data_IF_079481073788
#
_entry.id   IF_079481073788
#
_cell.length_a   1.000
_cell.length_b   1.000
_cell.length_c   1.000
_cell.angle_alpha   90.00
_cell.angle_beta   90.00
_cell.angle_gamma   90.00
#
_symmetry.space_group_name_H-M   'P 1'
#
loop_
_entity.id
_entity.type
_entity.pdbx_description
1 polymer ?
#
# COMPACT_ATOMS: atom_id res chain seq x y z
N UNK A 1 -23.27 -3.30 -13.17
CA UNK A 1 -21.92 -3.04 -13.71
C UNK A 1 -21.14 -4.43 -12.83
N UNK A 2 -20.74 -5.07 -13.62
CA UNK A 2 -19.37 -6.41 -13.43
C UNK A 2 -18.23 -5.89 -13.47
N UNK A 3 -17.86 -6.23 -12.25
CA UNK A 3 -16.42 -6.33 -12.34
C UNK A 3 -15.20 -7.09 -11.92
N UNK A 4 -14.38 -7.67 -12.29
CA UNK A 4 -13.67 -8.69 -12.50
C UNK A 4 -12.50 -8.50 -11.95
N UNK A 5 -12.27 -8.86 -10.49
CA UNK A 5 -10.64 -8.48 -9.86
C UNK A 5 -9.88 -9.79 -10.31
N UNK A 6 -8.17 -9.68 -10.17
CA UNK A 6 -7.34 -11.05 -10.55
C UNK A 6 -6.53 -10.47 -9.66
N UNK A 7 -6.14 -11.53 -8.61
CA UNK A 7 -5.01 -11.24 -7.63
C UNK A 7 -4.40 -12.86 -7.35
N UNK A 8 -3.48 -12.57 -6.54
CA UNK A 8 -2.63 -13.94 -6.36
C UNK A 8 -3.73 -14.41 -4.89
N UNK A 9 -4.03 -13.92 -3.97
CA UNK A 9 -5.13 -14.40 -2.74
C UNK A 9 -5.14 -13.53 -1.85
N UNK A 10 -6.26 -13.48 -1.08
CA UNK A 10 -6.66 -12.39 -0.38
C UNK A 10 -6.26 -12.99 1.05
N UNK A 11 -5.32 -13.70 1.13
CA UNK A 11 -4.90 -14.55 2.47
C UNK A 11 -4.06 -13.56 3.40
N UNK A 12 -3.68 -12.75 3.06
CA UNK A 12 -2.52 -12.67 3.69
C UNK A 12 -2.76 -10.90 4.52
N UNK A 13 -2.55 -11.22 6.23
CA UNK A 13 -2.89 -9.68 6.73
C UNK A 13 -2.33 -8.44 6.50
N UNK A 14 -2.86 -7.80 5.16
CA UNK A 14 -1.96 -6.84 4.69
C UNK A 14 -2.73 -5.72 4.40
N UNK A 15 -1.54 -4.20 4.13
CA UNK A 15 -2.67 -3.54 3.07
C UNK A 15 -3.27 -3.32 2.09
N UNK A 16 -2.36 -4.36 1.04
CA UNK A 16 -3.58 -4.29 -0.13
C UNK A 16 -4.32 -4.93 0.22
N UNK A 17 -4.74 -6.35 0.87
CA UNK A 17 -6.23 -7.28 1.23
C UNK A 17 -7.11 -5.96 1.59
N UNK A 18 -6.55 -5.69 2.52
CA UNK A 18 -7.77 -4.43 3.25
C UNK A 18 -7.82 -3.36 2.35
N UNK A 19 -7.45 -2.60 1.78
CA UNK A 19 -7.79 -1.60 0.50
C UNK A 19 -8.70 -2.37 -0.36
N UNK A 20 -8.15 -3.67 -1.21
CA UNK A 20 -8.98 -4.21 -2.08
C UNK A 20 -10.19 -4.69 -1.36
N UNK A 21 -10.79 -5.00 0.26
CA UNK A 21 -11.90 -5.72 0.62
C UNK A 21 -12.64 -4.25 0.03
N UNK A 22 -12.12 -3.43 1.18
CA UNK A 22 -12.89 -1.68 1.48
C UNK A 22 -13.65 -1.47 0.19
N UNK A 23 -12.63 -1.65 -0.76
CA UNK A 23 -13.09 -0.53 -2.29
C UNK A 23 -14.33 -2.02 -2.89
N UNK A 24 -14.08 -3.17 -2.65
CA UNK A 24 -14.88 -4.38 -3.15
C UNK A 24 -16.53 -4.06 -2.61
N UNK A 25 -16.06 -4.69 -1.20
CA UNK A 25 -17.26 -3.71 -0.23
C UNK A 25 -17.93 -2.84 -0.48
N UNK A 26 -17.35 -1.39 -0.78
CA UNK A 26 -17.98 -0.59 -1.08
C UNK A 26 -18.81 -0.28 -2.39
N UNK A 27 -18.03 -0.64 -3.42
CA UNK A 27 -18.49 -1.13 -4.80
C UNK A 27 -20.07 -1.86 -4.69
N UNK A 28 -20.26 -3.07 -4.15
CA UNK A 28 -21.37 -3.17 -4.38
C UNK A 28 -22.44 -3.33 -3.32
N UNK A 29 -21.98 -2.30 -1.85
CA UNK A 29 -23.03 -1.59 -1.22
C UNK A 29 -23.57 -0.34 -1.71
N UNK A 30 -22.72 0.05 -2.04
CA UNK A 30 -23.43 1.49 -2.20
C UNK A 30 -23.50 2.29 -4.02
N UNK A 31 -22.80 1.14 -4.79
CA UNK A 31 -23.33 1.47 -6.03
C UNK A 31 -24.06 0.15 -6.66
N UNK A 32 -24.48 -0.99 -6.02
CA UNK A 32 -25.15 -2.14 -6.12
C UNK A 32 -24.27 -2.96 -7.63
N UNK A 33 -22.58 -2.95 -7.96
CA UNK A 33 -22.17 -3.17 -8.62
C UNK A 33 -22.09 -4.85 -7.98
N UNK A 34 -21.74 -5.85 -9.51
CA UNK A 34 -21.70 -7.52 -8.83
C UNK A 34 -20.18 -7.35 -9.50
N UNK A 35 -19.30 -7.41 -7.76
CA UNK A 35 -17.72 -7.36 -8.26
C UNK A 35 -17.99 -9.63 -7.82
N UNK A 36 -16.47 -9.69 -8.53
CA UNK A 36 -16.23 -11.03 -8.94
C UNK A 36 -14.90 -10.91 -8.73
N UNK A 37 -14.01 -11.91 -7.61
CA UNK A 37 -12.64 -11.94 -7.42
C UNK A 37 -12.32 -13.42 -8.19
N UNK A 38 -11.13 -13.45 -8.04
CA UNK A 38 -10.56 -14.49 -9.08
C UNK A 38 -8.94 -14.28 -8.39
N UNK A 39 -8.97 -15.27 -7.77
CA UNK A 39 -7.17 -15.84 -6.99
C UNK A 39 -6.41 -17.03 -7.59
N UNK A 40 -5.14 -16.65 -7.52
CA UNK A 40 -4.68 -17.72 -8.50
C UNK A 40 -4.11 -18.68 -7.22
N UNK A 41 -3.97 -18.50 -6.15
CA UNK A 41 -3.65 -19.33 -5.31
C UNK A 41 -4.18 -19.03 -3.77
N UNK A 42 -5.22 -18.99 -3.72
CA UNK A 42 -5.65 -18.49 -2.18
C UNK A 42 -5.87 -20.04 -1.74
N UNK A 43 -5.85 -21.08 -1.89
CA UNK A 43 -6.14 -22.54 -1.18
C UNK A 43 -7.21 -22.47 -0.30
N UNK A 44 -6.52 -23.02 1.24
CA UNK A 44 -7.51 -22.89 2.26
C UNK A 44 -7.56 -21.91 3.03
N UNK A 45 -6.46 -21.13 2.61
CA UNK A 45 -6.02 -20.08 3.48
C UNK A 45 -7.83 -19.29 3.96
N UNK A 46 -8.18 -18.63 5.06
CA UNK A 46 -9.08 -17.67 5.27
C UNK A 46 -8.91 -16.33 5.04
N UNK A 47 -9.45 -15.59 4.20
CA UNK A 47 -9.66 -14.09 3.93
C UNK A 47 -9.87 -13.48 5.35
N UNK A 48 -8.43 -12.88 5.35
CA UNK A 48 -8.57 -12.04 7.12
C UNK A 48 -9.67 -10.71 7.05
N UNK A 49 -10.21 -9.76 5.83
CA UNK A 49 -10.93 -8.84 5.99
C UNK A 49 -12.49 -9.27 5.49
N UNK A 50 -13.17 -9.00 5.95
CA UNK A 50 -14.62 -9.62 5.52
C UNK A 50 -14.75 -8.67 4.38
N UNK A 51 -15.57 -10.14 3.35
CA UNK A 51 -16.01 -9.50 2.19
C UNK A 51 -17.43 -9.42 2.07
N UNK A 52 -18.16 -8.86 1.91
CA UNK A 52 -19.43 -8.49 1.55
C UNK A 52 -20.08 -9.77 1.19
N UNK A 53 -21.19 -10.62 1.43
CA UNK A 53 -21.75 -12.20 0.54
C UNK A 53 -21.83 -12.20 -0.62
N UNK A 54 -22.58 -10.70 -1.12
CA UNK A 54 -22.65 -10.26 -2.72
C UNK A 54 -21.71 -10.52 -3.91
N UNK A 55 -19.89 -10.80 -2.89
CA UNK A 55 -18.86 -10.36 -4.10
C UNK A 55 -18.82 -12.48 -3.91
N UNK A 56 -18.41 -12.60 -5.05
CA UNK A 56 -18.40 -13.93 -5.51
C UNK A 56 -16.73 -14.38 -5.58
N UNK A 57 -16.47 -15.02 -4.99
CA UNK A 57 -14.57 -15.37 -5.35
C UNK A 57 -14.26 -16.89 -5.84
N UNK A 58 -13.67 -17.16 -6.45
CA UNK A 58 -12.96 -18.42 -7.84
C UNK A 58 -11.78 -18.31 -7.14
N UNK A 59 -10.93 -19.13 -6.62
CA UNK A 59 -9.78 -19.74 -6.50
C UNK A 59 -9.40 -20.15 -7.85
N UNK A 60 -8.69 -19.68 -8.90
CA UNK A 60 -8.39 -21.26 -10.03
C UNK A 60 -7.38 -21.69 -9.88
N UNK A 61 -6.86 -21.94 -8.40
CA UNK A 61 -5.93 -23.25 -7.79
C UNK A 61 -4.51 -23.45 -9.03
N UNK A 62 -4.15 -22.24 -8.92
CA UNK A 62 -2.94 -22.50 -10.36
C UNK A 62 -1.20 -22.79 -9.82
N UNK A 63 -1.17 -21.87 -8.32
CA UNK A 63 -0.04 -22.78 -7.47
C UNK A 63 1.08 -22.08 -7.88
N UNK A 64 1.11 -21.12 -8.48
CA UNK A 64 2.57 -20.56 -9.09
C UNK A 64 4.16 -21.02 -8.53
N UNK A 65 3.91 -21.18 -6.92
CA UNK A 65 5.01 -21.36 -5.96
C UNK A 65 5.70 -23.05 -6.33
N UNK A 66 5.18 -23.74 -7.04
CA UNK A 66 5.12 -24.93 -7.65
C UNK A 66 6.53 -24.95 -8.42
N UNK A 67 6.86 -24.10 -9.55
CA UNK A 67 7.85 -24.10 -10.17
C UNK A 67 8.90 -23.53 -9.28
N UNK A 68 8.95 -23.05 -8.12
CA UNK A 68 10.64 -23.30 -7.16
C UNK A 68 10.83 -24.20 -6.99
N UNK A 69 10.14 -25.65 -7.08
CA UNK A 69 10.80 -27.02 -6.89
C UNK A 69 11.31 -27.48 -7.85
N UNK A 70 11.92 -26.84 -8.79
CA UNK A 70 12.80 -26.77 -10.23
C UNK A 70 13.38 -26.08 -10.27
N UNK A 71 14.60 -26.07 -10.71
CA UNK A 71 15.81 -25.32 -11.50
C UNK A 71 16.22 -25.37 -13.25
N UNK A 72 16.33 -24.45 -13.27
CA UNK A 72 16.81 -24.00 -14.24
C UNK A 72 15.93 -24.19 -15.61
N UNK A 73 16.02 -25.03 -16.65
CA UNK A 73 15.20 -25.28 -17.71
C UNK A 73 13.69 -25.55 -17.77
N UNK A 74 14.05 -26.99 -16.41
CA UNK A 74 12.75 -27.30 -16.02
C UNK A 74 11.72 -26.33 -15.33
N UNK A 75 12.71 -25.37 -14.75
CA UNK A 75 11.46 -24.42 -13.50
C UNK A 75 10.21 -23.60 -14.68
N UNK A 76 11.34 -23.29 -16.07
CA UNK A 76 11.26 -22.50 -16.78
C UNK A 76 9.67 -23.11 -17.51
N UNK A 77 10.58 -24.47 -17.98
CA UNK A 77 8.84 -25.46 -18.51
C UNK A 77 7.48 -25.17 -17.46
N UNK A 78 7.87 -25.21 -16.13
CA UNK A 78 6.72 -25.66 -15.31
C UNK A 78 5.90 -24.04 -15.20
N UNK A 79 6.85 -23.35 -15.28
CA UNK A 79 6.12 -21.47 -15.18
C UNK A 79 5.31 -21.26 -16.23
N UNK A 80 5.57 -22.39 -17.32
CA UNK A 80 4.85 -21.95 -18.99
C UNK A 80 3.49 -22.74 -18.63
N UNK A 81 3.83 -24.14 -17.97
CA UNK A 81 2.87 -25.05 -17.88
C UNK A 81 1.52 -24.28 -17.22
N UNK A 82 1.99 -23.52 -16.02
CA UNK A 82 1.06 -23.05 -14.92
C UNK A 82 0.42 -21.79 -15.57
N UNK A 83 0.90 -20.58 -16.45
CA UNK A 83 0.95 -19.88 -17.15
C UNK A 83 -0.35 -19.96 -18.47
N UNK A 84 -0.17 -21.47 -18.97
CA UNK A 84 -0.77 -21.14 -19.71
C UNK A 84 -2.68 -22.33 -18.44
N UNK A 85 -2.33 -22.85 -17.96
CA UNK A 85 -3.24 -23.54 -16.83
C UNK A 85 -4.09 -22.31 -16.86
N UNK A 86 -3.72 -21.24 -16.09
CA UNK A 86 -4.44 -20.10 -15.30
C UNK A 86 -4.58 -19.40 -16.67
N UNK A 87 -4.10 -19.28 -18.15
CA UNK A 87 -5.00 -18.42 -19.02
C UNK A 87 -6.63 -19.10 -19.24
N UNK A 88 -6.07 -20.36 -19.59
CA UNK A 88 -7.08 -21.29 -19.70
C UNK A 88 -8.48 -21.46 -18.84
N UNK A 89 -8.11 -21.34 -17.60
CA UNK A 89 -9.33 -21.00 -16.59
C UNK A 89 -9.77 -20.26 -16.38
N UNK A 90 -9.01 -19.15 -16.68
CA UNK A 90 -9.11 -17.79 -16.74
C UNK A 90 -10.47 -17.55 -17.83
N UNK A 91 -9.60 -17.84 -18.84
CA UNK A 91 -10.53 -17.31 -19.75
C UNK A 91 -11.87 -17.85 -19.74
N UNK A 92 -12.37 -19.19 -19.56
CA UNK A 92 -13.55 -19.88 -19.27
C UNK A 92 -14.29 -19.28 -18.17
N UNK A 93 -13.53 -18.95 -17.15
CA UNK A 93 -14.23 -17.69 -16.37
C UNK A 93 -14.85 -16.10 -16.84
N UNK A 94 -13.84 -15.65 -17.31
CA UNK A 94 -14.20 -14.62 -18.28
C UNK A 94 -15.60 -14.61 -19.34
N UNK A 95 -15.81 -15.62 -19.58
CA UNK A 95 -16.86 -15.91 -20.91
C UNK A 95 -17.48 -16.52 -20.09
N UNK A 96 -18.13 -17.31 -19.06
CA UNK A 96 -18.95 -17.31 -17.89
C UNK A 96 -20.27 -16.15 -17.85
N UNK A 97 -18.94 -15.18 -16.91
CA UNK A 97 -19.70 -14.15 -15.94
C UNK A 97 -19.81 -12.55 -16.69
N UNK A 98 -18.70 -12.70 -18.13
CA UNK A 98 -19.06 -11.39 -18.89
C UNK A 98 -19.02 -10.22 -18.38
N UNK A 99 -17.42 -9.93 -17.43
CA UNK A 99 -17.61 -8.90 -16.75
C UNK A 99 -17.59 -7.46 -17.63
N UNK A 100 -17.84 -6.33 -17.37
CA UNK A 100 -17.80 -5.15 -18.23
C UNK A 100 -16.41 -4.40 -18.09
N UNK A 101 -15.39 -4.54 -16.89
CA UNK A 101 -14.04 -4.07 -16.50
C UNK A 101 -13.65 -5.61 -15.78
N UNK A 102 -12.31 -5.56 -16.13
CA UNK A 102 -11.44 -6.53 -15.45
C UNK A 102 -9.84 -5.36 -15.30
N UNK A 103 -9.89 -5.70 -13.84
CA UNK A 103 -8.87 -4.86 -12.71
C UNK A 103 -8.00 -6.02 -12.55
N UNK A 104 -6.71 -5.94 -12.78
CA UNK A 104 -5.47 -6.57 -12.62
C UNK A 104 -4.43 -5.74 -11.11
N UNK A 105 -4.71 -6.74 -10.52
CA UNK A 105 -3.37 -6.08 -8.90
C UNK A 105 -2.07 -6.33 -9.12
N UNK A 106 -1.51 -7.11 -10.30
CA UNK A 106 -0.41 -7.20 -10.54
C UNK A 106 0.00 -7.42 -11.99
N UNK A 107 1.38 -6.66 -12.63
CA UNK A 107 1.63 -6.53 -14.02
C UNK A 107 1.48 -7.66 -14.80
N UNK A 108 2.00 -8.72 -14.48
CA UNK A 108 2.02 -9.97 -14.52
C UNK A 108 0.25 -10.70 -14.81
N UNK A 109 -0.48 -10.26 -14.55
CA UNK A 109 -1.81 -10.66 -14.67
C UNK A 109 -2.55 -9.72 -15.68
N UNK A 110 -2.33 -8.56 -15.59
CA UNK A 110 -2.78 -7.63 -16.70
C UNK A 110 -2.08 -8.07 -18.31
N UNK A 111 -0.92 -8.14 -18.42
CA UNK A 111 -0.14 -8.71 -19.39
C UNK A 111 -0.98 -9.82 -19.41
N UNK A 112 -1.10 -10.71 -18.78
CA UNK A 112 -1.69 -12.18 -19.45
C UNK A 112 -3.38 -11.93 -20.43
N UNK A 113 -3.96 -11.16 -19.21
CA UNK A 113 -5.35 -10.80 -19.80
C UNK A 113 -5.41 -10.05 -21.39
N UNK A 114 -4.45 -9.22 -20.98
CA UNK A 114 -3.86 -8.45 -22.62
C UNK A 114 -3.54 -9.56 -23.85
N UNK A 115 -3.15 -10.45 -23.54
CA UNK A 115 -2.51 -11.20 -24.57
C UNK A 115 -3.52 -12.44 -25.09
N UNK A 116 -4.72 -12.34 -24.19
CA UNK A 116 -5.93 -13.35 -24.68
C UNK A 116 -6.97 -12.16 -25.73
N UNK A 117 -7.11 -10.87 -25.77
CA UNK A 117 -7.20 -10.12 -26.82
C UNK A 117 -8.88 -10.05 -27.00
N UNK A 118 -9.50 -9.90 -24.71
CA UNK A 118 -10.36 -10.20 -24.89
C UNK A 118 -11.61 -8.73 -24.95
N UNK A 119 -12.58 -8.34 -25.90
CA UNK A 119 -13.09 -7.44 -25.73
C UNK A 119 -13.58 -6.81 -24.63
N UNK A 120 -13.23 -6.32 -23.52
CA UNK A 120 -13.51 -6.10 -22.24
C UNK A 120 -12.27 -5.07 -21.56
N UNK A 121 -12.28 -3.96 -21.38
CA UNK A 121 -11.47 -2.94 -20.42
C UNK A 121 -10.59 -3.78 -19.55
N UNK A 122 -9.10 -3.46 -19.40
CA UNK A 122 -8.33 -4.07 -18.44
C UNK A 122 -7.97 -2.72 -17.71
N UNK A 123 -8.04 -2.77 -16.57
CA UNK A 123 -7.12 -2.04 -15.61
C UNK A 123 -5.90 -2.57 -15.31
N UNK A 124 -4.89 -2.10 -14.91
CA UNK A 124 -4.11 -2.56 -14.18
C UNK A 124 -3.94 -1.70 -12.79
N UNK A 125 -3.80 -1.79 -11.81
CA UNK A 125 -3.87 -1.19 -10.32
C UNK A 125 -2.95 -1.75 -10.11
N UNK A 126 -1.72 -0.43 -9.66
CA UNK A 126 -0.17 -0.28 -9.23
C UNK A 126 -0.06 -0.61 -7.69
N UNK A 127 -0.52 -1.46 -7.34
CA UNK A 127 -0.42 -0.98 -5.65
C UNK A 127 1.48 -1.31 -4.92
N UNK A 128 2.18 -1.80 -5.79
CA UNK A 128 3.58 -1.28 -5.84
C UNK A 128 4.20 -0.20 -6.56
N UNK A 129 5.68 -0.14 -6.49
CA UNK A 129 6.34 1.14 -7.21
C UNK A 129 6.73 0.66 -8.48
N UNK A 130 6.94 1.68 -9.61
CA UNK A 130 6.70 1.43 -10.58
C UNK A 130 8.99 0.88 -10.60
N UNK A 131 9.74 1.65 -9.30
CA UNK A 131 11.02 1.27 -9.01
C UNK A 131 11.32 -0.28 -8.71
N UNK A 132 10.68 -1.02 -7.80
CA UNK A 132 10.35 -1.91 -6.97
C UNK A 132 10.29 -2.84 -8.40
N UNK A 133 9.61 -2.73 -9.20
CA UNK A 133 9.24 -4.10 -10.68
C UNK A 133 10.61 -4.18 -11.05
N UNK A 134 11.51 -2.86 -11.42
CA UNK A 134 12.54 -2.59 -12.06
C UNK A 134 14.31 -2.88 -11.95
N UNK A 135 14.56 -2.18 -10.68
CA UNK A 135 15.60 -2.12 -10.41
C UNK A 135 16.62 -2.57 -9.69
N UNK A 136 16.26 -3.05 -8.44
CA UNK A 136 16.75 -3.77 -7.78
C UNK A 136 17.58 -5.27 -7.86
N UNK A 137 18.73 -5.41 -8.15
CA UNK A 137 19.32 -6.94 -8.61
C UNK A 137 19.04 -7.78 -9.45
N UNK A 138 18.23 -7.11 -10.81
CA UNK A 138 18.18 -7.79 -11.87
C UNK A 138 19.54 -8.15 -12.96
N UNK A 139 19.85 -9.34 -13.16
CA UNK A 139 20.80 -9.36 -14.42
C UNK A 139 20.32 -8.74 -15.62
N UNK A 140 20.92 -8.08 -16.50
CA UNK A 140 20.52 -7.89 -17.96
C UNK A 140 19.31 -8.22 -18.26
N UNK A 141 19.54 -9.88 -18.54
CA UNK A 141 18.59 -10.77 -19.29
C UNK A 141 17.44 -11.04 -18.30
N UNK A 142 17.06 -10.11 -16.90
CA UNK A 142 15.64 -9.85 -16.77
C UNK A 142 15.17 -8.52 -16.33
N UNK A 143 15.87 -7.57 -16.77
CA UNK A 143 15.34 -6.83 -17.43
C UNK A 143 15.37 -6.59 -18.82
N UNK A 144 15.80 -7.23 -19.85
CA UNK A 144 15.28 -7.58 -21.03
C UNK A 144 14.03 -7.91 -20.83
N UNK A 145 13.75 -9.20 -19.86
CA UNK A 145 12.37 -10.12 -20.02
C UNK A 145 11.16 -9.08 -19.49
N UNK A 146 11.73 -8.08 -18.67
CA UNK A 146 11.33 -7.15 -17.91
C UNK A 146 9.77 -5.92 -19.26
N UNK A 147 11.53 -5.47 -19.85
CA UNK A 147 11.19 -4.65 -20.41
C UNK A 147 9.91 -5.00 -21.56
N UNK A 148 10.03 -6.32 -21.65
CA UNK A 148 9.48 -6.97 -22.82
C UNK A 148 7.56 -7.21 -22.70
N UNK A 149 7.95 -7.96 -21.37
CA UNK A 149 6.80 -8.29 -20.56
C UNK A 149 5.88 -6.61 -20.51
N UNK A 150 6.16 -5.39 -19.94
CA UNK A 150 6.04 -3.94 -19.84
C UNK A 150 5.33 -3.57 -21.59
N UNK A 151 6.05 -3.61 -22.29
CA UNK A 151 5.13 -3.32 -23.82
C UNK A 151 4.07 -3.69 -23.73
N UNK A 152 4.08 -4.77 -23.14
CA UNK A 152 2.25 -5.07 -23.20
C UNK A 152 1.19 -4.29 -22.59
N UNK A 153 2.04 -3.24 -21.34
CA UNK A 153 1.35 -2.79 -20.61
C UNK A 153 0.86 -1.26 -21.66
N UNK A 154 1.49 -1.26 -22.42
CA UNK A 154 1.09 -0.04 -23.37
C UNK A 154 -0.19 -0.27 -24.04
N UNK A 155 -0.54 -1.18 -24.42
CA UNK A 155 -2.05 -1.46 -24.59
C UNK A 155 -3.26 -1.47 -23.56
N UNK A 156 -2.86 -1.34 -22.33
CA UNK A 156 -3.85 -1.17 -21.39
C UNK A 156 -4.96 -0.12 -21.46
N UNK A 157 -5.89 -0.07 -21.30
CA UNK A 157 -7.07 1.06 -21.05
C UNK A 157 -7.33 1.77 -20.38
N UNK A 158 -6.24 1.40 -18.77
CA UNK A 158 -5.81 2.26 -17.58
C UNK A 158 -4.59 1.36 -16.82
N UNK A 159 -4.30 2.21 -16.53
CA UNK A 159 -3.04 2.05 -15.27
C UNK A 159 -3.55 3.11 -14.17
N UNK A 160 -3.77 2.34 -12.98
CA UNK A 160 -4.11 3.32 -12.08
C UNK A 160 -2.88 3.46 -11.05
N UNK A 161 -2.43 4.50 -10.51
CA UNK A 161 -1.57 4.46 -9.32
C UNK A 161 -1.90 5.17 -8.31
N UNK A 162 -1.08 5.00 -7.15
CA UNK A 162 -1.19 5.30 -5.77
C UNK A 162 -1.12 6.92 -5.30
N UNK A 163 -0.02 7.54 -6.04
CA UNK A 163 0.72 8.50 -6.26
C UNK A 163 1.03 9.52 -7.64
N UNK A 164 1.27 10.66 -7.34
CA UNK A 164 1.40 11.67 -8.73
C UNK A 164 3.30 10.90 -9.10
N UNK A 165 4.11 10.71 -8.32
CA UNK A 165 5.15 10.86 -8.57
C UNK A 165 5.39 8.83 -9.23
N UNK A 166 4.84 8.01 -8.61
CA UNK A 166 4.77 7.03 -9.54
C UNK A 166 4.31 6.52 -10.96
N UNK A 167 2.80 7.14 -10.78
CA UNK A 167 2.63 7.94 -12.26
C UNK A 167 3.34 8.17 -13.23
N UNK A 168 3.76 9.27 -12.40
CA UNK A 168 5.26 9.83 -13.57
C UNK A 168 5.50 8.87 -14.35
N UNK A 169 6.43 8.00 -13.40
CA UNK A 169 7.52 7.10 -13.75
C UNK A 169 7.02 5.92 -14.87
N UNK A 170 5.15 5.80 -14.58
CA UNK A 170 4.65 4.86 -15.25
C UNK A 170 3.96 5.47 -16.83
N UNK A 171 4.07 6.24 -17.05
CA UNK A 171 4.01 7.27 -17.88
C UNK A 171 5.16 6.85 -18.94
N UNK A 172 6.49 6.72 -18.39
CA UNK A 172 7.36 5.84 -19.73
C UNK A 172 6.94 5.21 -20.30
N UNK A 173 6.03 4.16 -19.93
CA UNK A 173 5.95 3.00 -19.96
C UNK A 173 4.09 2.57 -21.04
N UNK A 174 3.59 3.04 -20.41
CA UNK A 174 1.86 3.52 -20.44
C UNK A 174 1.39 4.80 -20.85
N UNK A 175 0.61 5.16 -21.50
CA UNK A 175 -0.02 6.26 -21.63
C UNK A 175 -1.29 6.72 -21.13
N UNK A 176 -2.15 5.95 -21.05
CA UNK A 176 -3.08 5.50 -20.31
C UNK A 176 -3.05 6.01 -18.57
N UNK A 177 -2.19 6.46 -17.73
CA UNK A 177 -2.10 6.10 -16.64
C UNK A 177 -2.84 7.66 -15.53
N UNK A 178 -3.79 7.42 -14.35
CA UNK A 178 -4.26 7.98 -13.56
C UNK A 178 -3.58 7.42 -12.26
N UNK A 179 -4.07 8.49 -11.35
CA UNK A 179 -3.85 8.96 -10.03
C UNK A 179 -5.27 8.49 -9.56
N UNK A 180 -5.13 7.20 -8.52
CA UNK A 180 -6.52 7.14 -7.51
C UNK A 180 -6.14 6.59 -6.37
N UNK A 181 -5.96 7.70 -5.56
CA UNK A 181 -5.18 6.94 -3.95
C UNK A 181 -6.19 6.17 -3.30
N UNK A 182 -5.48 5.56 -2.40
CA UNK A 182 -6.30 3.74 -1.14
C UNK A 182 -7.07 4.78 -0.72
N UNK A 183 -8.32 4.32 -0.57
CA UNK A 183 -9.54 4.44 0.23
C UNK A 183 -8.57 4.12 2.07
N UNK A 184 -8.50 4.77 3.02
CA UNK A 184 -8.26 4.92 4.09
C UNK A 184 -9.47 4.73 4.99
N UNK A 185 -9.39 3.79 5.94
CA UNK A 185 -10.09 3.95 7.21
C UNK A 185 -9.58 4.92 8.48
N UNK A 186 -10.54 5.64 8.51
CA UNK A 186 -10.57 7.09 9.37
C UNK A 186 -10.95 7.04 10.58
N UNK A 187 -10.80 7.58 11.56
CA UNK A 187 -11.11 7.59 12.85
C UNK A 187 -12.56 8.44 12.66
N UNK A 188 -13.32 7.55 12.91
CA UNK A 188 -14.83 8.44 12.66
C UNK A 188 -15.70 8.60 13.73
N UNK A 189 -14.63 7.91 15.15
CA UNK A 189 -15.47 8.16 16.81
C UNK A 189 -15.41 10.03 16.73
N UNK A 190 -14.78 10.65 16.32
CA UNK A 190 -15.12 11.99 17.24
C UNK A 190 -13.89 12.13 18.44
N UNK A 191 -12.95 11.41 18.67
CA UNK A 191 -12.40 11.64 19.59
C UNK A 191 -10.88 11.21 18.96
N UNK A 192 -9.89 12.44 19.32
CA UNK A 192 -8.90 12.66 18.68
C UNK A 192 -7.81 12.73 19.63
N UNK A 193 -6.46 12.48 19.66
CA UNK A 193 -5.75 13.08 20.28
C UNK A 193 -4.95 14.35 20.68
N UNK A 194 -4.94 14.57 22.00
CA UNK A 194 -4.86 15.70 22.32
C UNK A 194 -2.98 16.10 22.02
N UNK A 195 -2.47 15.52 21.64
CA UNK A 195 -1.36 15.70 21.43
C UNK A 195 -0.20 16.58 22.30
N UNK A 196 -0.71 15.98 23.97
CA UNK A 196 -0.17 16.41 24.95
C UNK A 196 1.02 14.90 25.68
N UNK A 197 0.85 14.05 25.51
CA UNK A 197 1.80 12.99 25.77
C UNK A 197 2.71 13.00 25.56
N UNK A 198 4.05 12.34 26.04
CA UNK A 198 5.45 12.13 25.88
C UNK A 198 5.61 11.23 25.21
N UNK A 199 5.09 10.86 24.37
CA UNK A 199 4.68 9.33 23.28
C UNK A 199 4.67 10.04 21.56
N UNK A 200 5.61 9.28 21.14
CA UNK A 200 5.81 9.32 20.08
C UNK A 200 5.23 7.62 19.26
N UNK A 201 4.98 7.53 18.34
CA UNK A 201 4.44 6.13 17.87
C UNK A 201 5.35 6.43 16.38
N UNK A 202 5.45 4.76 16.06
CA UNK A 202 5.56 4.28 14.92
C UNK A 202 5.49 2.78 14.58
N UNK A 203 4.72 2.85 13.22
CA UNK A 203 3.58 1.47 12.97
C UNK A 203 4.65 0.91 11.73
N UNK A 204 4.87 -0.26 11.63
CA UNK A 204 5.31 -0.75 10.47
C UNK A 204 6.02 -2.31 10.35
N UNK A 205 6.15 -2.52 9.21
CA UNK A 205 7.12 -4.45 9.82
C UNK A 205 8.30 -3.32 9.75
N UNK A 206 8.84 -4.91 10.86
CA UNK A 206 10.44 -4.67 10.53
C UNK A 206 10.92 -5.41 9.45
N UNK A 207 11.16 -5.00 7.90
CA UNK A 207 11.63 -5.27 7.18
C UNK A 207 12.79 -3.89 6.59
N UNK A 208 13.64 -4.09 5.59
CA UNK A 208 14.32 -3.56 4.68
C UNK A 208 13.34 -2.35 4.35
N UNK A 209 12.47 -2.48 3.70
CA UNK A 209 11.63 -1.54 3.46
C UNK A 209 11.49 -0.28 4.29
N UNK A 210 11.01 -0.60 5.79
CA UNK A 210 9.86 0.26 6.77
C UNK A 210 11.70 1.02 7.69
N UNK A 211 12.86 0.33 7.30
CA UNK A 211 14.33 1.03 7.67
C UNK A 211 13.83 1.54 9.09
N UNK A 212 13.46 0.24 10.21
CA UNK A 212 13.24 0.96 11.45
C UNK A 212 14.77 0.82 12.29
N UNK A 213 15.78 0.55 11.51
CA UNK A 213 16.94 1.13 11.63
C UNK A 213 17.64 2.16 11.98
N UNK A 214 17.31 3.02 10.99
CA UNK A 214 17.87 4.39 10.50
C UNK A 214 16.82 5.75 11.56
N UNK A 215 15.35 4.93 11.83
CA UNK A 215 14.76 5.50 13.34
C UNK A 215 15.53 5.25 14.74
N UNK A 216 15.84 4.19 14.80
CA UNK A 216 16.44 4.40 15.85
C UNK A 216 17.57 4.69 15.90
N UNK A 217 18.43 5.26 14.77
CA UNK A 217 19.69 6.48 14.74
C UNK A 217 18.86 8.36 15.06
N UNK A 218 17.95 7.94 14.22
CA UNK A 218 16.67 9.48 14.73
C UNK A 218 16.79 10.11 16.29
N UNK A 219 15.91 8.18 16.89
CA UNK A 219 15.45 8.94 18.11
C UNK A 219 16.91 8.87 19.08
N UNK A 220 18.05 8.30 19.20
CA UNK A 220 19.01 8.49 19.51
C UNK A 220 19.99 9.71 19.56
N UNK A 221 19.85 10.53 18.89
CA UNK A 221 19.49 11.85 18.85
C UNK A 221 18.62 12.59 19.59
N UNK A 222 17.27 12.35 19.32
CA UNK A 222 16.07 12.60 19.77
C UNK A 222 16.28 12.49 21.54
N UNK A 223 16.61 11.36 21.87
CA UNK A 223 16.61 11.32 23.33
C UNK A 223 17.46 11.57 24.50
N UNK A 224 18.89 12.30 23.48
CA UNK A 224 19.83 12.95 24.81
C UNK A 224 18.84 14.27 24.45
N UNK A 225 18.49 14.48 23.72
CA UNK A 225 17.63 16.23 23.99
C UNK A 225 16.23 16.30 25.04
N UNK A 226 15.59 15.19 24.88
CA UNK A 226 14.23 15.23 25.25
C UNK A 226 14.39 13.01 26.06
N UNK A 227 14.90 12.85 26.97
CA UNK A 227 14.92 11.75 28.21
C UNK A 227 13.66 11.18 28.24
N UNK A 228 12.55 12.17 28.46
CA UNK A 228 11.31 12.20 29.04
C UNK A 228 10.27 11.49 28.14
N UNK A 229 10.70 11.33 26.63
CA UNK A 229 10.24 10.77 25.54
C UNK A 229 9.97 9.50 24.97
N UNK A 230 9.05 9.05 25.06
CA UNK A 230 9.06 7.55 24.78
C UNK A 230 8.63 7.25 23.14
N UNK A 231 9.15 6.35 22.48
CA UNK A 231 8.54 5.77 21.41
C UNK A 231 8.23 4.50 21.26
N UNK A 232 6.69 4.82 21.06
CA UNK A 232 6.43 3.00 20.76
C UNK A 232 6.20 2.52 19.37
N UNK A 233 6.35 1.57 19.14
CA UNK A 233 6.63 0.66 18.16
C UNK A 233 5.44 -0.30 17.79
N UNK A 234 5.02 -0.67 17.30
CA UNK A 234 3.98 -1.76 16.62
C UNK A 234 4.11 -2.30 15.62
N UNK A 235 4.86 -3.39 15.35
CA UNK A 235 4.87 -4.07 14.26
C UNK A 235 5.54 -5.70 14.58
N UNK A 236 5.13 -6.53 13.48
CA UNK A 236 6.05 -7.60 12.74
C UNK A 236 7.27 -7.83 12.07
N UNK A 237 8.35 -9.00 11.86
CA UNK A 237 9.09 -9.16 10.53
C UNK A 237 10.14 -9.56 11.35
N UNK A 238 10.68 -9.60 10.14
CA UNK A 238 12.21 -10.61 10.27
C UNK A 238 13.01 -10.47 11.08
N UNK A 239 13.40 -8.69 11.08
CA UNK A 239 14.61 -8.07 11.66
C UNK A 239 14.33 -7.60 13.05
N UNK A 240 13.09 -8.19 13.83
CA UNK A 240 12.45 -7.33 14.88
C UNK A 240 13.16 -8.14 16.14
N UNK A 241 14.02 -9.61 16.38
CA UNK A 241 14.70 -9.67 17.29
C UNK A 241 16.13 -8.42 17.33
N UNK A 242 16.21 -8.64 15.95
CA UNK A 242 17.53 -7.31 15.98
C UNK A 242 17.44 -6.51 16.32
N UNK A 243 16.39 -5.26 16.03
CA UNK A 243 16.24 -4.49 17.05
C UNK A 243 15.60 -4.42 18.37
N UNK A 244 15.47 -5.30 18.71
CA UNK A 244 14.86 -5.77 20.45
C UNK A 244 16.04 -5.61 21.05
N UNK A 245 17.23 -6.29 20.67
CA UNK A 245 18.47 -6.54 20.94
C UNK A 245 19.04 -5.08 20.99
N UNK A 246 19.64 -4.36 20.46
CA UNK A 246 19.53 -2.79 19.46
C UNK A 246 19.27 -1.63 21.02
N UNK A 247 18.25 -1.85 20.96
CA UNK A 247 17.60 -1.29 21.64
C UNK A 247 17.93 -1.28 23.39
N UNK A 248 17.94 -2.80 23.34
CA UNK A 248 18.26 -3.13 24.79
C UNK A 248 19.45 -2.74 25.35
N UNK A 249 20.65 -3.20 24.08
CA UNK A 249 22.62 -2.76 24.07
C UNK A 249 22.39 -1.21 24.23
N UNK A 250 21.30 -0.34 23.58
CA UNK A 250 21.37 1.04 23.99
C UNK A 250 20.97 1.85 24.64
N UNK A 251 20.25 1.28 25.34
CA UNK A 251 19.24 1.47 26.58
C UNK A 251 18.52 2.63 25.81
N UNK A 252 17.84 2.56 24.96
CA UNK A 252 17.14 3.52 24.33
C UNK A 252 15.65 3.25 25.00
N UNK A 253 14.85 4.83 25.00
CA UNK A 253 13.76 4.87 25.57
C UNK A 253 12.17 4.50 24.13
N UNK A 254 12.87 3.59 23.81
CA UNK A 254 11.94 2.78 22.83
C UNK A 254 11.41 1.06 23.42
N UNK A 255 9.89 0.93 23.26
CA UNK A 255 9.41 0.11 23.25
C UNK A 255 8.60 -0.74 22.22
N UNK A 256 8.80 -1.99 22.25
CA UNK A 256 8.32 -2.36 20.68
C UNK A 256 7.00 -3.43 21.50
N UNK A 257 6.24 -3.83 20.24
CA UNK A 257 4.97 -4.14 20.64
C UNK A 257 5.18 -4.84 19.57
N UNK A 258 4.16 -5.94 19.15
CA UNK A 258 3.61 -6.78 18.23
C UNK A 258 2.52 -6.19 17.42
N UNK A 259 2.28 -6.22 16.65
CA UNK A 259 1.62 -6.00 15.66
C UNK A 259 0.14 -5.95 16.30
N UNK A 260 -1.11 -4.90 16.15
CA UNK A 260 -2.32 -5.36 16.55
C UNK A 260 -3.52 -4.74 15.33
N UNK A 261 -4.32 -5.19 15.57
CA UNK A 261 -5.42 -5.18 14.15
C UNK A 261 -5.80 -3.90 14.71
N UNK A 262 -6.63 -3.59 15.38
CA UNK A 262 -6.80 -2.26 15.94
C UNK A 262 -5.44 -1.11 16.21
N UNK A 263 -5.22 -0.39 16.01
CA UNK A 263 -4.29 0.73 15.89
C UNK A 263 -4.55 1.89 16.46
N UNK A 264 -5.85 2.22 16.11
CA UNK A 264 -6.33 3.73 15.90
C UNK A 264 -5.93 4.02 17.50
N UNK A 265 -6.68 3.26 18.35
CA UNK A 265 -6.45 3.59 19.71
C UNK A 265 -4.91 4.18 20.42
N UNK A 266 -3.74 3.92 19.90
CA UNK A 266 -2.47 3.61 19.91
C UNK A 266 -2.17 5.04 18.90
N UNK A 267 -2.58 5.65 17.81
CA UNK A 267 -2.35 7.09 17.11
C UNK A 267 -2.59 8.21 18.54
N UNK A 268 -4.02 7.62 19.04
CA UNK A 268 -4.89 8.74 19.63
C UNK A 268 -4.07 8.49 20.94
N UNK A 269 -3.66 7.53 22.06
CA UNK A 269 -2.39 8.25 23.13
C UNK A 269 -1.10 8.48 22.98
N UNK A 270 -0.60 9.36 21.84
CA UNK A 270 0.10 9.50 20.74
C UNK A 270 0.13 11.02 20.28
N UNK A 271 1.27 11.63 20.57
CA UNK A 271 1.16 12.82 20.02
C UNK A 271 2.09 13.06 18.76
N UNK A 272 2.48 12.17 17.98
CA UNK A 272 2.98 11.93 16.81
C UNK A 272 3.77 11.31 15.92
N UNK A 273 3.23 10.63 14.71
CA UNK A 273 4.09 9.55 14.11
C UNK A 273 5.17 9.69 13.13
N UNK A 274 6.25 8.50 13.25
CA UNK A 274 7.27 9.09 12.79
C UNK A 274 7.89 7.43 11.89
N UNK A 275 7.87 7.85 10.72
CA UNK A 275 8.05 7.05 9.38
C UNK A 275 9.74 7.67 8.64
N UNK A 276 10.32 6.03 8.31
CA UNK A 276 11.75 6.41 8.43
C UNK A 276 12.02 5.14 6.84
N UNK A 277 10.37 4.68 6.58
CA UNK A 277 10.77 3.68 5.15
C UNK A 277 11.62 4.49 4.15
N UNK A 278 12.38 3.77 3.73
CA UNK A 278 13.49 3.51 1.80
C UNK A 278 12.49 4.15 1.07
N UNK A 279 11.47 3.68 0.87
CA UNK A 279 10.05 3.70 0.00
C UNK A 279 8.58 3.64 0.33
N UNK A 280 7.92 4.44 -0.08
CA UNK A 280 6.42 4.05 0.89
C UNK A 280 5.32 4.22 -0.99
N UNK A 281 5.00 3.03 -0.99
CA UNK A 281 3.71 3.26 -2.46
C UNK A 281 3.06 3.85 -2.53
N UNK A 282 2.61 4.42 -1.00
CA UNK A 282 1.09 5.51 -0.58
C UNK A 282 1.28 5.46 1.17
N UNK A 283 1.39 5.09 2.29
CA UNK A 283 1.41 5.19 3.28
C UNK A 283 0.11 5.29 4.14
N UNK A 284 -0.10 4.43 3.79
CA UNK A 284 -1.62 4.13 4.95
C UNK A 284 -1.51 4.39 6.27
N UNK A 285 -0.49 4.23 6.97
CA UNK A 285 0.08 4.63 8.66
C UNK A 285 -0.08 6.19 8.65
N UNK A 286 0.70 6.48 7.54
CA UNK A 286 0.57 8.44 7.80
C UNK A 286 -1.13 8.72 8.04
N UNK A 287 -1.56 8.18 7.04
CA UNK A 287 -3.33 8.77 6.79
C UNK A 287 -4.04 8.49 7.88
N UNK A 288 -3.89 7.31 8.73
CA UNK A 288 -4.60 6.93 9.81
C UNK A 288 -4.32 7.60 10.88
N UNK A 289 -2.87 7.90 11.41
CA UNK A 289 -2.39 8.57 11.72
C UNK A 289 -2.98 10.20 11.82
N UNK A 290 -2.84 10.78 11.10
CA UNK A 290 -3.27 12.16 10.73
C UNK A 290 -5.13 11.98 11.15
N UNK A 291 -5.63 11.20 10.66
CA UNK A 291 -7.10 10.98 11.30
C UNK A 291 -7.76 10.56 12.60
N UNK A 292 -6.63 10.64 13.18
CA UNK A 292 -6.36 10.41 14.77
C UNK A 292 -6.49 11.88 15.42
N UNK A 293 -6.07 12.99 14.63
CA UNK A 293 -5.10 14.09 15.01
C UNK A 293 -4.13 14.12 15.94
N UNK A 294 -3.10 13.39 15.20
CA UNK A 294 -1.29 13.77 15.57
C UNK A 294 -0.86 13.88 14.08
N UNK A 295 0.36 14.87 14.07
CA UNK A 295 0.93 15.14 13.05
C UNK A 295 2.06 13.98 13.13
N UNK A 296 2.74 14.83 11.58
CA UNK A 296 3.71 13.05 11.26
C UNK A 296 4.47 13.49 10.32
N UNK A 297 5.98 13.02 10.93
CA UNK A 297 7.10 13.38 10.33
C UNK A 297 7.53 11.98 9.92
N UNK A 298 7.82 12.32 8.34
CA UNK A 298 8.69 11.06 7.54
C UNK A 298 9.85 11.95 7.07
N UNK A 299 10.49 10.89 6.02
CA UNK A 299 11.74 11.57 5.10
C UNK A 299 11.04 11.48 3.56
N UNK A 300 11.56 12.58 3.12
CA UNK A 300 10.81 12.59 1.41
C UNK A 300 11.11 11.27 1.00
N UNK A 301 11.00 9.94 1.02
CA UNK A 301 11.21 8.93 0.37
C UNK A 301 10.12 8.60 -0.80
N UNK A 302 10.75 8.36 -1.63
CA UNK A 302 9.72 7.66 -3.02
C UNK A 302 8.43 6.77 -2.80
N UNK A 303 7.29 6.83 -3.14
CA UNK A 303 6.74 8.13 -3.16
C UNK A 303 5.38 8.96 -2.72
N UNK A 304 4.71 8.00 -1.90
CA UNK A 304 3.84 8.47 -1.06
C UNK A 304 3.79 9.84 0.22
N UNK A 305 4.97 9.79 0.91
CA UNK A 305 5.08 10.79 2.02
C UNK A 305 5.09 12.44 1.65
N UNK A 306 5.29 12.69 0.03
CA UNK A 306 4.88 14.04 -0.57
C UNK A 306 3.87 14.47 -1.33
N UNK A 307 2.80 13.06 -1.49
CA UNK A 307 1.79 13.23 -1.49
C UNK A 307 0.53 13.36 -0.84
N UNK A 308 0.86 13.05 0.78
CA UNK A 308 0.03 13.18 1.56
C UNK A 308 0.14 14.23 2.25
N UNK A 309 1.28 14.52 3.20
CA UNK A 309 2.00 15.37 3.60
C UNK A 309 2.29 16.93 3.05
N UNK A 310 1.70 17.65 3.90
CA UNK A 310 1.73 18.96 3.21
C UNK A 310 3.01 20.09 4.27
N UNK A 311 3.93 19.69 3.97
CA UNK A 311 5.41 20.27 5.38
C UNK A 311 4.60 21.67 5.66
N UNK A 312 5.08 21.28 7.07
CA UNK A 312 4.79 22.60 7.99
C UNK A 312 3.60 22.77 8.73
N UNK A 313 2.46 22.17 8.18
CA UNK A 313 0.46 22.60 7.92
C UNK A 313 0.64 20.87 8.95
N UNK A 314 0.51 19.84 8.52
CA UNK A 314 -0.21 18.65 9.02
C UNK A 314 0.91 17.89 9.50
N UNK A 315 2.07 18.03 9.21
CA UNK A 315 3.43 17.41 9.01
C UNK A 315 4.76 17.51 8.85
N UNK A 316 5.73 17.27 9.14
CA UNK A 316 7.20 17.37 8.56
C UNK A 316 7.54 16.73 7.38
N UNK A 317 8.17 16.96 5.98
CA UNK A 317 8.81 16.12 5.10
C UNK A 317 10.15 16.37 5.06
N UNK A 318 10.69 15.56 5.70
CA UNK A 318 12.04 15.34 5.66
C UNK A 318 13.00 15.68 4.45
N UNK A 319 14.00 15.86 4.31
CA UNK A 319 14.94 16.05 2.81
C UNK A 319 15.10 13.91 3.06
N UNK A 320 15.52 13.19 2.23
CA UNK A 320 15.65 11.71 2.49
C UNK A 320 16.84 11.17 2.70
N UNK A 321 16.81 10.68 4.10
CA UNK A 321 18.34 10.33 4.63
C UNK A 321 18.54 11.50 5.22
N UNK A 322 18.58 12.65 5.70
CA UNK A 322 18.68 13.87 6.94
C UNK A 322 18.32 13.43 8.27
N UNK A 323 19.53 12.45 8.78
CA UNK A 323 18.84 11.98 10.26
C UNK A 323 18.90 13.28 11.16
N UNK A 324 19.61 13.83 10.89
CA UNK A 324 19.59 15.37 12.07
C UNK A 324 18.70 16.30 11.44
N UNK A 325 18.34 16.58 10.49
CA UNK A 325 17.07 17.36 10.13
C UNK A 325 15.88 16.80 10.52
N UNK A 326 15.92 15.62 9.99
CA UNK A 326 14.82 14.35 11.20
C UNK A 326 14.36 14.60 12.43
N UNK A 327 16.01 14.54 13.10
CA UNK A 327 15.71 14.47 14.74
C UNK A 327 15.51 15.96 15.30
N UNK A 328 15.55 16.82 14.42
CA UNK A 328 15.23 18.50 14.55
C UNK A 328 13.99 18.51 14.51
N UNK A 329 13.00 18.34 13.38
CA UNK A 329 12.07 18.73 13.46
C UNK A 329 11.10 17.58 14.63
N UNK A 330 11.63 16.56 14.73
CA UNK A 330 10.99 15.89 15.97
C UNK A 330 10.84 16.52 17.44
N UNK A 331 12.13 17.08 17.29
CA UNK A 331 12.60 17.84 18.59
C UNK A 331 11.86 19.38 18.75
N UNK A 332 11.42 19.75 17.41
CA UNK A 332 10.54 21.46 17.24
C UNK A 332 9.22 20.91 17.54
N UNK A 333 8.31 19.47 17.49
CA UNK A 333 7.23 18.78 17.97
C UNK A 333 7.09 18.93 19.46
N UNK A 334 8.51 18.06 19.89
CA UNK A 334 7.83 17.66 21.33
C UNK A 334 8.67 18.89 22.39
N UNK A 335 9.00 20.32 21.74
CA UNK A 335 9.23 21.47 22.50
C UNK A 335 8.02 22.33 22.43
N UNK A 336 7.17 22.46 21.21
CA UNK A 336 5.85 23.36 20.97
C UNK A 336 4.86 22.58 20.89
N UNK A 337 3.88 22.48 21.96
CA UNK A 337 2.63 22.02 22.05
C UNK A 337 1.58 22.16 21.64
N UNK A 338 1.88 24.06 21.39
CA UNK A 338 0.36 24.26 20.33
C UNK A 338 0.67 24.52 18.54
N UNK A 339 2.40 24.57 18.44
CA UNK A 339 2.63 23.32 16.72
C UNK A 339 2.18 22.32 16.60
N UNK A 340 2.23 21.59 17.71
CA UNK A 340 1.88 20.21 17.83
C UNK A 340 0.66 19.38 17.74
N UNK A 341 -0.53 20.67 18.41
CA UNK A 341 -1.46 20.48 18.46
C UNK A 341 -2.54 21.33 17.16
N UNK A 342 -1.86 22.14 16.55
CA UNK A 342 -2.44 22.85 15.68
C UNK A 342 -2.16 21.94 14.23
N UNK A 343 -0.86 21.48 13.78
CA UNK A 343 -0.47 20.31 12.95
C UNK A 343 -1.37 19.35 12.64
N UNK A 344 -1.82 18.85 14.54
CA UNK A 344 -3.13 17.17 14.76
C UNK A 344 -4.20 18.03 13.82
N UNK A 345 -5.03 19.21 14.41
CA UNK A 345 -6.00 19.84 13.34
C UNK A 345 -6.16 19.79 12.09
N UNK A 346 -4.69 20.37 11.50
CA UNK A 346 -5.08 20.12 10.14
C UNK A 346 -4.90 18.84 9.70
N UNK A 347 -4.04 18.18 10.04
CA UNK A 347 -3.65 16.35 9.55
C UNK A 347 -4.98 15.85 9.77
N UNK A 348 -6.13 16.05 10.70
CA UNK A 348 -7.63 15.55 10.78
C UNK A 348 -7.94 16.32 9.66
N UNK A 349 -7.72 17.07 8.81
CA UNK A 349 -8.60 18.07 7.75
C UNK A 349 -8.11 17.19 6.80
N UNK A 350 -6.87 17.21 6.31
CA UNK A 350 -5.72 16.44 5.15
C UNK A 350 -6.60 15.31 4.91
N UNK A 351 -6.84 14.58 5.80
CA UNK A 351 -7.01 13.43 6.24
C UNK A 351 -8.68 12.87 5.23
N UNK A 352 -9.30 13.51 5.57
CA UNK A 352 -10.68 13.62 4.99
C UNK A 352 -10.79 13.10 3.32
N UNK A 353 -9.42 13.59 2.97
CA UNK A 353 -9.10 13.63 1.03
C UNK A 353 -9.38 11.66 1.02
N UNK A 354 -9.08 11.42 1.85
CA UNK A 354 -8.99 9.66 1.10
C UNK A 354 -9.72 8.69 2.00
N UNK A 355 -11.31 9.42 2.74
CA UNK A 355 -12.02 8.50 2.64
C UNK A 355 -13.14 8.13 1.59
N UNK A 356 -13.57 6.72 1.59
CA UNK A 356 -14.51 6.20 0.72
C UNK A 356 -15.32 7.47 0.18
N UNK A 357 -16.06 8.09 0.39
CA UNK A 357 -17.04 9.18 -0.15
C UNK A 357 -16.24 10.38 -0.96
N UNK A 358 -14.67 10.26 -0.90
CA UNK A 358 -14.24 11.17 -1.51
C UNK A 358 -13.46 10.08 -2.64
N UNK A 359 -12.80 9.36 -2.47
CA UNK A 359 -12.05 8.46 -3.23
C UNK A 359 -13.04 7.58 -4.26
N UNK A 360 -14.11 7.01 -3.91
CA UNK A 360 -14.99 6.03 -4.68
C UNK A 360 -15.70 6.34 -6.04
N UNK A 361 -16.16 7.88 -5.81
CA UNK A 361 -16.21 8.45 -7.08
C UNK A 361 -15.27 8.75 -8.26
N UNK A 362 -14.49 8.66 -7.77
CA UNK A 362 -13.46 8.74 -9.06
C UNK A 362 -13.16 7.20 -9.64
N UNK A 363 -13.48 6.56 -8.81
CA UNK A 363 -13.70 4.97 -9.23
C UNK A 363 -14.79 4.65 -10.07
N UNK A 364 -15.67 5.14 -9.58
CA UNK A 364 -17.11 5.25 -10.11
C UNK A 364 -16.73 5.93 -11.76
N UNK A 365 -16.65 7.20 -11.80
CA UNK A 365 -15.94 7.35 -13.03
C UNK A 365 -15.59 6.67 -13.72
N UNK A 366 -14.29 6.24 -13.47
CA UNK A 366 -13.17 5.48 -14.68
C UNK A 366 -13.90 4.17 -14.99
N UNK A 367 -14.60 3.56 -14.32
CA UNK A 367 -15.32 2.35 -15.03
C UNK A 367 -16.11 2.70 -15.95
N UNK A 368 -17.23 4.17 -15.77
CA UNK A 368 -17.86 4.11 -16.42
C UNK A 368 -17.43 4.33 -17.59
N UNK A 369 -16.78 5.53 -17.42
CA UNK A 369 -15.70 5.91 -19.08
C UNK A 369 -15.44 4.74 -19.71
N UNK A 370 -15.08 3.76 -19.06
CA UNK A 370 -13.83 2.64 -19.96
C UNK A 370 -15.14 1.99 -20.64
N UNK A 371 -16.32 1.47 -20.05
CA UNK A 371 -17.56 1.14 -20.64
C UNK A 371 -18.12 1.86 -21.90
N UNK A 372 -18.37 2.70 -21.27
CA UNK A 372 -18.90 3.82 -22.26
C UNK A 372 -18.23 4.30 -23.36
N UNK A 373 -16.59 4.04 -22.98
CA UNK A 373 -16.11 4.05 -24.53
C UNK A 373 -15.73 2.96 -25.27
N UNK A 374 -16.62 1.51 -25.14
CA UNK A 374 -16.28 0.42 -26.10
C UNK A 374 -17.56 0.25 -26.69
N UNK A 375 -18.54 1.03 -26.53
CA UNK A 375 -20.18 1.34 -27.13
C UNK A 375 -20.03 1.98 -28.01
#
# INVERSE_FOLDING_TARGET
>A
MRILYITDALAVWGGIERVLSDKMNYLVREYGYEVYVVTADQGAHPIPFPLDDRIRVKDLNIRFHQQYHYTGLKRILKYRELEQLFRNRLESYITEIKPDVISCIRDGYASAVLSMKMPVPVIFESHAMFRDVVFENSTLLHRFITYWKRRKLRTLDRLVTLTQGDADDWKRVCQHVCVIPNVVHLNDSGNYSQCNSKKAIYVGRFDVQKDFGTMLKVWNLVQQRHPEWVLNVYGNGELKSEFEGLVAEQKMNVKIYPAIPDIMEKYKESSMLLMSSLYEPFGLVLVEAMSCGIPVVAFNCPYGPADIIKDGTDGFLVEDRDIEAFADRVCQLMENDDLRQQMGKSAILSAQRYKAEAIMPQWKSLFTNLVCSQR
#
